data_IF_625658731793
#
_entry.id   IF_625658731793
#
_cell.length_a   1.000
_cell.length_b   1.000
_cell.length_c   1.000
_cell.angle_alpha   90.00
_cell.angle_beta   90.00
_cell.angle_gamma   90.00
#
_symmetry.space_group_name_H-M   'P 1'
#
loop_
_entity.id
_entity.type
_entity.pdbx_description
1 polymer ?
#
# COMPACT_ATOMS: atom_id res chain seq x y z
N UNK A 1 -5.26 -43.57 -4.63
CA UNK A 1 -4.56 -42.06 -4.68
C UNK A 1 -6.10 -41.25 -5.54
N UNK A 2 -6.55 -40.57 -5.08
CA UNK A 2 -7.42 -39.75 -5.23
C UNK A 2 -6.82 -39.30 -6.20
N UNK A 3 -7.67 -38.21 -7.77
CA UNK A 3 -6.70 -37.53 -8.23
C UNK A 3 -7.02 -35.68 -7.73
N UNK A 4 -5.73 -34.76 -7.58
CA UNK A 4 -5.94 -33.40 -6.85
C UNK A 4 -7.22 -32.89 -8.16
N UNK A 5 -8.07 -31.96 -7.26
CA UNK A 5 -9.46 -31.26 -7.90
C UNK A 5 -8.93 -29.93 -8.37
N UNK A 6 -9.37 -29.75 -9.45
CA UNK A 6 -9.39 -28.52 -10.63
C UNK A 6 -9.35 -26.79 -9.96
N UNK A 7 -9.04 -27.21 -8.48
CA UNK A 7 -8.68 -25.81 -7.72
C UNK A 7 -7.37 -25.53 -7.44
N UNK A 8 -6.09 -26.27 -7.59
CA UNK A 8 -4.72 -26.02 -7.55
C UNK A 8 -4.12 -25.51 -8.60
N UNK A 9 -4.33 -24.98 -9.62
CA UNK A 9 -3.69 -24.81 -10.82
C UNK A 9 -4.16 -23.02 -10.83
N UNK A 10 -3.23 -21.74 -10.38
CA UNK A 10 -3.18 -20.81 -10.52
C UNK A 10 -2.33 -20.13 -8.97
N UNK A 11 -1.33 -20.05 -9.05
CA UNK A 11 -0.83 -19.41 -7.70
C UNK A 11 0.51 -19.05 -8.06
N UNK A 12 0.74 -18.98 -9.21
CA UNK A 12 2.10 -17.89 -10.15
C UNK A 12 0.68 -17.02 -10.64
N UNK A 13 1.63 -15.69 -10.51
CA UNK A 13 1.42 -14.49 -10.77
C UNK A 13 0.39 -13.93 -10.22
N UNK A 14 0.99 -12.84 -9.37
CA UNK A 14 0.04 -11.44 -8.51
C UNK A 14 1.13 -10.46 -8.50
N UNK A 15 1.12 -9.39 -8.60
CA UNK A 15 1.48 -8.22 -8.64
C UNK A 15 2.10 -7.29 -7.57
N UNK A 16 2.76 -6.67 -7.30
CA UNK A 16 4.35 -5.90 -6.20
C UNK A 16 3.16 -6.12 -5.07
N UNK A 17 2.52 -6.18 -4.40
CA UNK A 17 2.56 -6.02 -3.12
C UNK A 17 0.77 -7.22 -2.34
N UNK A 18 0.55 -7.96 -3.84
CA UNK A 18 0.51 -9.34 -3.77
C UNK A 18 1.20 -10.68 -4.62
N UNK A 19 2.22 -9.99 -5.43
CA UNK A 19 3.75 -11.25 -5.25
C UNK A 19 4.40 -12.04 -4.51
N UNK A 20 4.25 -10.78 -3.38
CA UNK A 20 5.36 -11.00 -2.44
C UNK A 20 4.94 -11.54 -0.53
N UNK A 21 3.64 -12.33 -1.00
CA UNK A 21 3.15 -13.58 0.08
C UNK A 21 3.12 -12.25 1.09
N UNK A 22 3.69 -11.57 1.23
CA UNK A 22 3.56 -10.28 2.08
C UNK A 22 1.80 -9.49 2.23
N UNK A 23 1.16 -9.63 3.23
CA UNK A 23 -0.28 -9.09 2.74
C UNK A 23 0.07 -7.63 3.27
N UNK A 24 -0.93 -6.81 2.51
CA UNK A 24 -1.23 -5.57 2.19
C UNK A 24 -1.93 -4.84 3.53
N UNK A 25 -1.13 -3.96 4.32
CA UNK A 25 -2.32 -2.90 5.10
C UNK A 25 -1.92 -3.52 6.70
N UNK A 26 -1.01 -4.41 6.96
CA UNK A 26 -1.13 -4.59 8.24
C UNK A 26 0.24 -4.63 9.07
N UNK A 27 0.81 -3.28 8.85
CA UNK A 27 1.59 -2.31 9.82
C UNK A 27 1.29 -1.88 11.44
N UNK A 28 0.04 -1.98 12.15
CA UNK A 28 -0.58 -2.14 13.13
C UNK A 28 -1.68 -1.30 13.07
N UNK A 29 -1.62 -0.96 12.04
CA UNK A 29 -3.30 0.02 11.28
C UNK A 29 -4.37 -0.45 11.84
N UNK A 30 -5.59 -0.82 12.80
CA UNK A 30 -6.32 -1.26 13.28
C UNK A 30 -7.52 -1.91 11.60
N UNK A 31 -7.78 -2.80 11.71
CA UNK A 31 -8.45 -3.39 10.86
C UNK A 31 -10.06 -2.94 11.44
N UNK A 32 -10.74 -2.72 10.74
CA UNK A 32 -12.74 -2.18 11.22
C UNK A 32 -13.29 -3.55 12.33
N UNK A 33 -13.65 -3.14 13.42
CA UNK A 33 -14.37 -3.95 14.33
C UNK A 33 -15.66 -3.76 13.44
N UNK A 34 -16.73 -5.12 13.61
CA UNK A 34 -18.05 -4.89 13.02
C UNK A 34 -18.84 -3.43 13.81
N UNK A 35 -19.80 -2.54 13.19
CA UNK A 35 -20.19 -1.67 14.17
C UNK A 35 -21.08 -0.60 13.30
N UNK A 36 -22.36 -1.04 13.40
CA UNK A 36 -23.38 -0.13 13.14
C UNK A 36 -23.20 0.69 12.00
N UNK A 37 -25.04 0.88 11.72
CA UNK A 37 -25.17 1.60 10.38
C UNK A 37 -25.28 3.49 10.66
N UNK A 38 -24.10 3.87 11.29
CA UNK A 38 -23.75 5.46 11.47
C UNK A 38 -22.24 5.68 11.14
N UNK A 39 -21.67 5.86 10.03
CA UNK A 39 -20.13 6.08 9.85
C UNK A 39 -20.06 7.06 8.96
N UNK A 40 -19.74 7.86 9.29
CA UNK A 40 -19.07 8.86 8.42
C UNK A 40 -17.85 8.64 7.55
N UNK A 41 -17.82 7.99 6.58
CA UNK A 41 -17.17 6.72 5.64
C UNK A 41 -15.47 7.16 5.94
N UNK A 42 -14.98 7.91 6.70
CA UNK A 42 -13.78 8.60 6.37
C UNK A 42 -12.86 9.10 8.16
N UNK A 43 -14.15 9.47 8.83
CA UNK A 43 -13.87 9.18 9.81
C UNK A 43 -13.89 8.37 11.23
N UNK A 44 -13.10 7.29 11.54
CA UNK A 44 -12.80 6.68 13.04
C UNK A 44 -11.77 6.39 13.79
N UNK A 45 -11.25 6.24 14.57
CA UNK A 45 -10.15 6.31 15.38
C UNK A 45 -8.85 5.47 14.86
N UNK A 46 -9.04 4.68 13.82
CA UNK A 46 -8.13 3.64 13.20
C UNK A 46 -7.79 4.06 11.91
N UNK A 47 -7.81 5.69 11.60
CA UNK A 47 -7.08 6.28 10.66
C UNK A 47 -6.94 7.65 10.92
N UNK A 48 -5.63 8.02 11.57
CA UNK A 48 -5.11 9.05 11.79
C UNK A 48 -4.79 9.76 10.73
N UNK A 49 -4.41 9.49 9.34
CA UNK A 49 -4.44 10.34 8.38
C UNK A 49 -5.91 10.73 7.63
N UNK A 50 -6.77 10.22 7.90
CA UNK A 50 -8.09 10.85 7.37
C UNK A 50 -8.44 11.56 8.64
N UNK A 51 -8.29 11.72 9.89
CA UNK A 51 -8.78 12.58 10.93
C UNK A 51 -9.27 13.96 11.24
N UNK A 52 -7.62 14.63 10.24
CA UNK A 52 -8.22 15.87 10.11
C UNK A 52 -7.99 16.42 8.63
N UNK A 53 -9.52 15.96 7.59
CA UNK A 53 -10.05 16.68 6.35
C UNK A 53 -9.38 18.09 6.32
N UNK A 54 -8.79 18.37 4.63
CA UNK A 54 -8.58 19.32 4.66
C UNK A 54 -9.84 20.57 4.89
N UNK A 55 -9.04 21.94 4.81
CA UNK A 55 -10.43 22.83 4.93
C UNK A 55 -12.00 22.47 4.40
N UNK A 56 -11.26 22.75 2.67
CA UNK A 56 -12.50 21.74 1.76
C UNK A 56 -13.40 20.55 2.59
N UNK A 57 -13.16 19.74 3.32
CA UNK A 57 -14.21 18.90 3.78
C UNK A 57 -13.56 17.49 2.85
N UNK A 58 -12.52 17.04 1.80
CA UNK A 58 -12.00 16.44 0.98
C UNK A 58 -11.05 15.58 1.57
N UNK A 59 -9.98 14.84 0.88
CA UNK A 59 -8.99 14.11 0.94
C UNK A 59 -8.32 14.49 -0.41
N UNK A 60 -6.98 14.40 -0.28
CA UNK A 60 -6.26 14.03 -1.77
C UNK A 60 -5.92 12.63 -1.63
N UNK A 61 -5.82 12.47 -2.97
CA UNK A 61 -5.73 11.11 -3.46
C UNK A 61 -4.36 10.95 -4.27
N UNK A 62 -3.62 9.66 -3.93
CA UNK A 62 -2.48 9.91 -4.92
C UNK A 62 -2.59 8.26 -5.66
N UNK A 63 -2.22 7.96 -6.95
CA UNK A 63 -2.65 7.08 -7.60
C UNK A 63 -1.10 6.81 -8.16
N UNK A 64 -0.40 5.64 -8.00
CA UNK A 64 0.58 5.24 -8.67
C UNK A 64 -0.11 3.85 -9.63
N UNK A 65 0.51 3.89 -10.57
CA UNK A 65 0.34 2.41 -11.58
C UNK A 65 2.00 2.11 -11.90
N UNK A 66 2.56 0.84 -10.75
CA UNK A 66 3.56 0.43 -10.62
C UNK A 66 3.89 -1.02 -10.97
N UNK A 67 4.48 -1.34 -11.87
CA UNK A 67 4.35 -2.43 -12.90
C UNK A 67 5.71 -3.27 -11.76
N UNK A 68 5.46 -4.56 -11.88
CA UNK A 68 6.57 -5.46 -11.04
C UNK A 68 7.38 -6.45 -12.31
N UNK A 69 8.66 -6.16 -12.08
CA UNK A 69 9.48 -7.15 -12.99
C UNK A 69 9.67 -8.59 -12.34
N UNK A 70 8.61 -9.57 -12.48
CA UNK A 70 8.04 -10.42 -11.74
C UNK A 70 9.09 -11.74 -12.13
N UNK A 71 10.03 -11.62 -13.20
CA UNK A 71 10.92 -12.64 -13.64
C UNK A 71 12.19 -12.52 -13.15
N UNK A 72 12.59 -11.01 -12.17
CA UNK A 72 13.77 -10.44 -11.82
C UNK A 72 13.05 -11.23 -10.60
N UNK A 73 11.83 -10.77 -9.80
CA UNK A 73 11.73 -11.18 -8.64
C UNK A 73 11.57 -12.67 -7.82
N UNK A 74 10.80 -13.71 -9.01
CA UNK A 74 10.82 -14.72 -8.43
C UNK A 74 12.02 -15.28 -8.32
N UNK A 75 13.28 -15.08 -9.10
CA UNK A 75 14.67 -15.38 -9.13
C UNK A 75 15.60 -14.87 -8.12
N UNK A 76 15.08 -13.86 -7.18
CA UNK A 76 15.52 -13.80 -6.00
C UNK A 76 15.30 -14.59 -4.97
N UNK A 77 16.45 -14.53 -3.80
CA UNK A 77 16.48 -15.52 -2.54
C UNK A 77 15.46 -15.13 -1.58
N UNK A 78 14.86 -16.14 -1.01
CA UNK A 78 13.20 -16.17 -0.17
C UNK A 78 14.25 -14.98 1.06
N UNK A 79 15.16 -15.16 1.91
CA UNK A 79 15.81 -14.16 2.69
C UNK A 79 16.08 -12.29 1.82
N UNK A 80 16.66 -12.88 0.76
CA UNK A 80 16.64 -11.37 0.45
C UNK A 80 15.08 -10.50 0.11
N UNK A 81 14.21 -11.81 -0.31
CA UNK A 81 12.69 -10.70 -0.51
C UNK A 81 12.25 -10.36 0.80
N UNK A 82 12.47 -11.06 2.01
CA UNK A 82 12.16 -11.12 3.15
C UNK A 82 13.07 -9.88 3.94
N UNK A 83 14.11 -9.47 3.21
CA UNK A 83 14.94 -8.55 3.68
C UNK A 83 14.65 -7.07 3.29
N UNK A 84 14.16 -6.78 1.85
CA UNK A 84 13.88 -6.08 1.29
C UNK A 84 12.57 -5.58 2.36
N UNK A 85 11.63 -6.34 2.31
CA UNK A 85 10.11 -5.60 2.68
C UNK A 85 10.23 -5.27 4.76
N UNK A 86 11.43 -5.92 5.28
CA UNK A 86 11.38 -6.62 6.38
C UNK A 86 10.18 -7.33 7.32
N UNK A 87 9.42 -7.95 6.24
CA UNK A 87 8.49 -8.99 6.77
C UNK A 87 8.88 -10.48 6.11
N UNK A 88 7.75 -11.60 7.17
CA UNK A 88 8.22 -12.78 6.65
C UNK A 88 7.19 -12.91 5.09
N UNK A 89 7.64 -13.32 4.37
CA UNK A 89 6.81 -13.87 2.96
C UNK A 89 5.67 -14.50 3.26
N UNK A 90 5.87 -15.40 4.40
CA UNK A 90 4.53 -16.88 4.71
C UNK A 90 3.58 -16.11 5.65
N UNK A 91 4.06 -15.34 6.69
CA UNK A 91 3.22 -14.91 7.65
C UNK A 91 2.76 -13.69 7.26
N UNK A 92 3.41 -12.75 6.93
CA UNK A 92 3.66 -11.22 6.76
C UNK A 92 3.87 -10.63 8.31
N UNK A 93 4.32 -11.01 9.13
CA UNK A 93 4.80 -11.29 10.36
C UNK A 93 6.45 -10.19 10.22
N UNK A 94 6.12 -9.31 10.62
CA UNK A 94 7.52 -8.15 10.69
C UNK A 94 8.42 -9.17 10.78
N UNK A 95 9.82 -8.92 10.90
CA UNK A 95 10.97 -10.29 11.13
C UNK A 95 11.89 -10.39 12.58
N UNK A 96 11.67 -10.94 13.19
CA UNK A 96 11.91 -11.25 14.64
C UNK A 96 9.76 -11.18 15.49
N UNK A 97 9.02 -11.24 14.58
CA UNK A 97 7.75 -11.05 15.22
C UNK A 97 6.60 -12.45 15.00
N UNK A 98 5.60 -12.91 15.56
CA UNK A 98 4.84 -13.73 14.81
C UNK A 98 3.40 -13.57 14.34
N UNK A 99 3.05 -12.39 14.66
CA UNK A 99 1.76 -12.04 13.85
C UNK A 99 1.61 -10.86 13.01
N UNK A 100 1.19 -11.32 12.24
CA UNK A 100 1.03 -9.96 10.82
C UNK A 100 1.21 -8.64 11.54
N UNK A 101 0.03 -8.63 12.56
CA UNK A 101 -0.49 -7.51 13.26
C UNK A 101 0.85 -6.86 14.13
N UNK A 102 1.69 -7.70 14.31
CA UNK A 102 2.78 -7.12 15.38
C UNK A 102 3.37 -5.92 15.32
N UNK A 103 3.73 -4.87 15.49
CA UNK A 103 4.73 -3.39 15.19
C UNK A 103 5.56 -3.93 14.96
N UNK A 104 6.33 -3.73 13.57
CA UNK A 104 7.78 -3.91 13.35
C UNK A 104 8.48 -2.94 14.45
N UNK A 105 9.73 -3.71 14.35
CA UNK A 105 10.92 -2.60 15.41
C UNK A 105 11.91 -2.36 14.60
N UNK A 106 12.17 -1.24 14.16
CA UNK A 106 13.50 -0.36 13.37
C UNK A 106 13.95 -0.07 14.37
N UNK A 107 15.17 -0.85 14.40
CA UNK A 107 16.20 -0.25 15.50
C UNK A 107 18.03 -0.21 14.98
N UNK A 108 18.10 -0.98 13.77
CA UNK A 108 19.17 -1.06 13.23
C UNK A 108 19.07 -0.44 11.51
N UNK A 109 20.52 -0.34 11.11
CA UNK A 109 20.70 0.07 9.16
C UNK A 109 19.88 -0.45 8.81
N UNK A 110 19.99 -2.04 9.07
CA UNK A 110 19.17 -2.80 7.77
C UNK A 110 17.47 -2.86 8.02
N UNK A 111 16.81 -3.03 9.20
CA UNK A 111 15.71 -2.56 9.27
C UNK A 111 15.26 -0.96 8.69
N UNK A 112 16.34 -0.04 9.40
CA UNK A 112 16.06 1.45 8.50
C UNK A 112 16.13 1.59 6.86
N UNK A 113 16.72 0.44 6.53
CA UNK A 113 16.99 0.55 4.90
C UNK A 113 15.57 -0.54 4.05
N UNK A 114 14.72 -1.29 4.64
CA UNK A 114 14.02 -1.59 4.29
C UNK A 114 12.85 -1.10 3.92
N UNK A 115 11.98 -1.21 3.11
CA UNK A 115 11.09 -0.61 2.58
C UNK A 115 9.76 -0.03 3.58
N UNK A 116 9.71 -1.11 4.51
CA UNK A 116 8.29 -0.87 6.13
C UNK A 116 9.25 0.27 7.04
N UNK A 117 10.62 0.10 6.91
CA UNK A 117 11.81 1.44 7.64
C UNK A 117 11.95 2.35 7.15
N UNK A 118 12.11 2.35 5.81
CA UNK A 118 12.23 3.67 4.89
C UNK A 118 10.75 4.37 4.90
N UNK A 119 9.48 3.35 4.67
CA UNK A 119 8.07 4.19 4.56
C UNK A 119 7.57 4.88 5.80
N UNK A 120 8.21 4.14 7.21
CA UNK A 120 7.67 4.46 8.23
C UNK A 120 8.34 4.29 9.42
N UNK A 121 9.19 5.25 9.81
CA UNK A 121 10.39 5.47 11.15
C UNK A 121 9.67 5.21 12.31
N UNK A 122 8.49 5.13 12.45
CA UNK A 122 7.90 4.88 14.20
C UNK A 122 8.66 5.80 14.72
N UNK A 123 8.66 7.02 14.66
CA UNK A 123 9.18 8.23 15.87
C UNK A 123 8.24 8.98 15.95
N UNK A 124 8.42 10.28 16.89
CA UNK A 124 7.03 10.95 17.60
C UNK A 124 6.61 12.08 16.49
N UNK A 125 7.20 11.91 15.20
CA UNK A 125 7.10 12.61 14.50
C UNK A 125 6.73 12.45 13.15
N UNK A 126 6.19 10.57 12.79
CA UNK A 126 5.79 10.32 12.15
C UNK A 126 4.42 10.07 11.54
N UNK A 127 3.73 10.31 12.89
CA UNK A 127 2.09 10.63 12.53
C UNK A 127 1.67 11.77 11.43
N UNK A 128 2.51 12.41 11.33
CA UNK A 128 2.57 13.62 10.04
C UNK A 128 2.59 13.32 8.95
N UNK A 129 2.81 11.72 8.59
CA UNK A 129 3.27 11.32 7.38
C UNK A 129 2.14 9.95 6.87
N UNK A 130 1.51 9.73 8.15
CA UNK A 130 0.39 8.60 7.95
C UNK A 130 -0.28 9.44 6.56
N UNK A 131 -0.70 7.89 5.62
CA UNK A 131 -1.77 7.97 4.72
C UNK A 131 -2.64 6.25 4.86
N UNK A 132 -3.68 6.53 4.53
CA UNK A 132 -4.49 5.87 4.74
C UNK A 132 -4.05 5.28 2.65
N UNK A 133 -3.28 3.51 2.71
CA UNK A 133 -3.31 2.51 1.81
C UNK A 133 -4.80 2.30 1.70
N UNK A 134 -5.76 2.17 1.19
CA UNK A 134 -7.12 1.32 0.58
C UNK A 134 -6.69 1.22 -1.15
N UNK A 135 -7.02 0.34 -1.22
CA UNK A 135 -7.10 -0.71 -2.14
C UNK A 135 -5.78 -0.76 -3.04
N UNK A 136 -4.79 -1.46 -2.80
CA UNK A 136 -3.69 -1.38 -3.78
C UNK A 136 -4.10 -2.78 -4.55
N UNK A 137 -4.70 -2.15 -6.01
CA UNK A 137 -5.23 -3.67 -6.75
C UNK A 137 -4.34 -3.87 -7.49
N UNK A 138 -4.36 -5.23 -7.51
CA UNK A 138 -3.26 -5.97 -8.56
C UNK A 138 -3.56 -5.78 -10.19
N UNK A 139 -2.80 -5.53 -10.86
CA UNK A 139 -3.23 -5.76 -12.44
C UNK A 139 -2.97 -6.24 -13.15
N UNK A 140 -2.75 -7.31 -14.22
CA UNK A 140 -2.23 -8.24 -15.18
C UNK A 140 -3.03 -7.52 -16.76
N UNK A 141 -2.23 -7.45 -17.54
CA UNK A 141 -2.16 -7.05 -18.74
C UNK A 141 -2.01 -7.71 -20.12
N UNK A 142 -1.77 -9.10 -19.31
CA UNK A 142 -0.85 -10.10 -20.31
C UNK A 142 0.47 -10.16 -20.43
N UNK A 143 0.99 -9.94 -21.87
CA UNK A 143 2.49 -9.85 -22.17
C UNK A 143 2.89 -8.52 -22.73
N UNK A 144 3.96 -8.09 -22.69
CA UNK A 144 4.75 -6.68 -23.22
C UNK A 144 5.20 -7.23 -24.15
N UNK A 145 5.88 -6.07 -25.51
CA UNK A 145 6.30 -6.27 -26.64
C UNK A 145 7.82 -7.36 -26.02
N UNK A 146 8.13 -7.35 -25.26
CA UNK A 146 9.24 -8.20 -24.87
C UNK A 146 9.05 -9.85 -24.47
N UNK A 147 7.48 -9.97 -24.72
CA UNK A 147 7.05 -11.29 -23.77
C UNK A 147 7.04 -11.76 -22.66
N UNK A 148 7.57 -10.31 -21.55
CA UNK A 148 7.40 -10.70 -20.29
C UNK A 148 6.06 -10.15 -19.69
N UNK A 149 5.81 -10.90 -18.44
CA UNK A 149 4.15 -10.76 -18.07
C UNK A 149 4.18 -8.85 -17.56
N UNK A 150 3.11 -7.77 -17.85
CA UNK A 150 2.60 -7.29 -17.91
C UNK A 150 1.71 -7.04 -16.11
N UNK A 151 2.17 -6.61 -15.25
CA UNK A 151 1.42 -7.27 -14.05
C UNK A 151 2.47 -5.95 -13.27
N UNK A 152 1.49 -5.57 -11.82
CA UNK A 152 1.89 -4.75 -11.52
C UNK A 152 0.52 -4.32 -10.15
N UNK A 153 1.14 -3.07 -9.14
CA UNK A 153 0.35 -2.64 -8.43
C UNK A 153 -0.64 -1.63 -9.07
N UNK A 154 -1.74 -1.58 -8.92
CA UNK A 154 -2.58 0.15 -8.89
C UNK A 154 -1.97 0.45 -7.11
N UNK A 155 -1.46 1.64 -6.98
CA UNK A 155 -1.22 2.04 -5.48
C UNK A 155 -2.40 2.92 -5.77
N UNK A 156 -3.11 3.10 -4.10
CA UNK A 156 -3.96 4.06 -4.15
C UNK A 156 -4.09 4.22 -2.56
N UNK A 157 -3.56 5.67 -2.18
CA UNK A 157 -3.98 6.13 -1.01
C UNK A 157 -4.23 7.59 -1.12
N UNK A 158 -5.16 8.10 0.40
CA UNK A 158 -5.77 8.80 0.92
C UNK A 158 -4.85 9.68 2.08
N UNK A 159 -4.63 10.94 2.11
CA UNK A 159 -3.50 11.68 2.98
C UNK A 159 -4.59 13.24 2.91
N UNK A 160 -4.22 14.10 4.15
CA UNK A 160 -4.62 14.96 4.12
C UNK A 160 -3.75 16.47 3.82
N UNK A 161 -2.46 16.12 3.08
CA UNK A 161 -1.57 16.76 2.80
C UNK A 161 -0.93 15.73 1.63
N UNK A 162 -0.51 16.43 0.52
CA UNK A 162 0.26 15.05 -0.52
C UNK A 162 1.02 15.60 -0.03
N UNK A 163 2.08 16.24 -0.05
CA UNK A 163 3.16 16.83 0.58
C UNK A 163 3.24 16.00 1.87
N UNK A 164 3.03 16.13 3.20
CA UNK A 164 3.62 15.67 3.98
C UNK A 164 3.19 14.03 4.21
N UNK A 165 2.38 13.56 3.37
CA UNK A 165 1.75 11.79 3.35
C UNK A 165 2.67 11.59 2.23
N UNK A 166 2.22 11.46 0.93
CA UNK A 166 2.49 10.57 -0.10
C UNK A 166 4.08 10.96 -0.36
N UNK A 167 4.01 12.33 -0.69
CA UNK A 167 5.57 13.04 -1.50
C UNK A 167 6.57 12.71 -0.52
N UNK A 168 6.53 12.53 1.04
CA UNK A 168 7.67 12.75 2.28
C UNK A 168 7.96 11.00 2.32
N UNK A 169 6.44 10.11 2.30
CA UNK A 169 7.01 8.94 2.20
C UNK A 169 7.63 8.43 1.06
N UNK A 170 7.36 9.17 -0.34
CA UNK A 170 8.19 8.46 -1.40
C UNK A 170 9.17 9.14 -1.80
N UNK A 171 9.87 10.09 -1.18
CA UNK A 171 11.25 10.85 -1.08
C UNK A 171 11.77 9.83 -0.24
N UNK A 172 11.47 9.40 1.22
CA UNK A 172 12.54 8.26 1.94
C UNK A 172 12.45 7.25 1.33
N UNK A 173 11.61 6.83 0.12
CA UNK A 173 11.99 5.18 -0.52
C UNK A 173 12.72 5.62 -1.45
N UNK A 174 12.98 6.31 -1.86
CA UNK A 174 14.49 6.72 -3.37
C UNK A 174 15.45 6.17 -2.87
N UNK A 175 15.63 5.69 -3.38
CA UNK A 175 17.05 4.20 -3.57
C UNK A 175 16.84 3.09 -2.75
N UNK A 176 15.69 2.61 -2.61
CA UNK A 176 15.40 1.63 -1.79
C UNK A 176 15.78 0.25 -2.66
N UNK A 177 16.00 -0.56 -1.88
CA UNK A 177 16.23 -1.97 -2.59
C UNK A 177 15.10 -2.63 -3.63
N UNK A 178 13.67 -2.16 -2.93
CA UNK A 178 12.69 -2.44 -4.19
C UNK A 178 12.59 -1.95 -5.48
N UNK A 179 12.98 -0.88 -5.65
CA UNK A 179 13.36 -0.14 -7.01
C UNK A 179 13.82 -0.91 -8.29
N UNK A 180 14.95 -2.18 -7.66
CA UNK A 180 15.01 -3.18 -8.78
C UNK A 180 14.06 -3.89 -9.56
N UNK A 181 13.13 -4.18 -8.28
CA UNK A 181 12.12 -5.30 -9.39
C UNK A 181 10.62 -4.76 -9.46
N UNK A 182 10.68 -2.82 -8.99
CA UNK A 182 9.52 -2.54 -9.31
C UNK A 182 9.40 -0.64 -10.20
N UNK A 183 8.78 -0.36 -11.10
CA UNK A 183 9.24 0.91 -11.70
C UNK A 183 7.61 1.10 -12.26
N UNK A 184 7.20 2.46 -11.17
CA UNK A 184 6.20 3.74 -11.83
C UNK A 184 6.38 3.66 -13.08
N UNK A 185 4.68 3.41 -13.61
CA UNK A 185 4.63 3.81 -15.20
C UNK A 185 3.76 4.88 -15.76
N UNK A 186 3.07 4.82 -14.53
CA UNK A 186 1.34 5.83 -14.56
C UNK A 186 1.01 6.11 -13.37
N UNK A 187 -0.16 7.06 -13.19
CA UNK A 187 -0.65 7.72 -11.88
C UNK A 187 -0.85 9.07 -11.84
N UNK A 188 -1.09 9.38 -11.08
CA UNK A 188 -1.54 11.30 -10.82
C UNK A 188 -1.93 11.07 -9.55
N UNK A 189 -1.84 12.67 -8.81
CA UNK A 189 -2.42 13.12 -8.04
C UNK A 189 -3.84 13.93 -7.96
N UNK A 190 -4.80 13.46 -7.58
CA UNK A 190 -6.27 13.90 -7.30
C UNK A 190 -6.99 14.67 -6.19
N UNK A 191 -7.84 14.98 -6.27
CA UNK A 191 -8.63 15.65 -4.90
C UNK A 191 -9.70 14.71 -5.02
N UNK A 192 -9.94 14.30 -3.75
CA UNK A 192 -11.47 13.61 -3.30
C UNK A 192 -12.25 14.26 -2.82
N UNK A 193 -13.89 14.84 -3.40
CA UNK A 193 -14.69 16.13 -2.91
C UNK A 193 -14.87 15.13 -1.80
N UNK A 194 -15.85 16.43 -1.38
CA UNK A 194 -16.64 15.97 -0.22
C UNK A 194 -17.99 14.92 -0.60
N UNK A 195 -18.41 14.52 -0.07
CA UNK A 195 -19.70 14.03 -0.44
C UNK A 195 -20.80 15.37 -0.52
N UNK A 196 -21.16 14.95 -1.42
CA UNK A 196 -22.55 16.54 -1.55
C UNK A 196 -23.64 16.10 -0.41
N UNK A 197 -24.22 17.20 -0.59
CA UNK A 197 -25.11 17.37 0.77
C UNK A 197 -26.46 16.65 0.27
N UNK A 198 -27.31 15.66 1.34
CA UNK A 198 -29.10 15.54 0.48
C UNK A 198 -29.53 16.06 -0.76
N UNK A 199 -29.80 15.28 -1.96
CA UNK A 199 -30.12 16.41 -2.71
C UNK A 199 -29.45 16.75 -3.55
N UNK A 200 -28.24 17.29 -3.44
CA UNK A 200 -26.91 18.08 -4.04
C UNK A 200 -26.02 17.38 -5.51
N UNK A 201 -25.61 18.06 -6.19
CA UNK A 201 -24.40 17.13 -6.99
C UNK A 201 -23.38 17.46 -6.04
N UNK A 202 -22.16 16.27 -6.61
CA UNK A 202 -21.14 16.42 -6.15
C UNK A 202 -20.28 17.63 -7.26
N UNK A 203 -19.25 17.61 -6.73
CA UNK A 203 -18.63 18.83 -7.37
C UNK A 203 -19.19 20.25 -6.86
N UNK A 204 -20.65 20.07 -6.29
CA UNK A 204 -21.37 21.34 -6.22
C UNK A 204 -20.50 23.10 -6.17
N UNK A 205 -19.99 23.10 -4.94
CA UNK A 205 -19.24 24.20 -4.32
C UNK A 205 -17.47 24.13 -5.12
N UNK A 206 -17.37 23.21 -6.35
CA UNK A 206 -15.98 23.78 -7.08
C UNK A 206 -16.64 24.43 -8.20
N UNK A 207 -17.88 24.05 -9.27
CA UNK A 207 -18.45 24.52 -10.04
C UNK A 207 -19.23 25.39 -10.13
N UNK A 208 -19.66 26.06 -8.95
CA UNK A 208 -20.33 27.54 -8.80
C UNK A 208 -19.41 28.46 -9.18
#
# INVERSE_FOLDING_TARGET
MPAPSRRQFLVGVGAAVVVAGCTNGSDGTPAVGNGGAGRTPFRGEHQPALMAAPAAGGTYQAIRVIRLMAGFWDRTRLNEQEAIFHRRRGSGAPLGKIKEIDTPEIFDEESLASHIGRANLRTSGSASHYMLRRGAFNYTNGLDGNNQLDQGLVFVSYQPSIEDGFIAVQRRLDGEALEEYVRPIGGGFFFTLPSPEPGGRLAAGLLS
#
